data_IF_786083194972
#
_entry.id   IF_786083194972
#
_cell.length_a   1.000
_cell.length_b   1.000
_cell.length_c   1.000
_cell.angle_alpha   90.00
_cell.angle_beta   90.00
_cell.angle_gamma   90.00
#
_symmetry.space_group_name_H-M   'P 1'
#
loop_
_entity.id
_entity.type
_entity.pdbx_description
1 polymer ?
#
# COMPACT_ATOMS: atom_id res chain seq x y z
N UNK A 1 19.71 -7.24 17.24
CA UNK A 1 18.65 -6.75 16.12
C UNK A 1 17.03 -6.92 16.45
N UNK A 2 16.45 -7.99 17.54
CA UNK A 2 15.09 -8.36 17.69
C UNK A 2 14.66 -7.18 18.90
N UNK A 3 15.46 -6.59 19.82
CA UNK A 3 15.00 -5.41 20.86
C UNK A 3 14.91 -4.01 19.81
N UNK A 4 15.28 -3.83 18.50
CA UNK A 4 15.47 -2.61 17.65
C UNK A 4 13.75 -3.03 16.97
N UNK A 5 13.47 -4.12 16.96
CA UNK A 5 12.14 -4.31 16.44
C UNK A 5 11.50 -4.21 17.52
N UNK A 6 11.25 -4.61 18.30
CA UNK A 6 10.56 -4.37 19.76
C UNK A 6 10.73 -2.93 19.51
N UNK A 7 11.40 -2.19 20.08
CA UNK A 7 11.28 -0.78 20.35
C UNK A 7 10.51 -0.05 19.38
N UNK A 8 10.73 -0.31 17.99
CA UNK A 8 10.09 0.40 16.70
C UNK A 8 8.28 -0.13 16.92
N UNK A 9 7.93 -1.55 17.08
CA UNK A 9 6.74 -1.86 17.41
C UNK A 9 5.70 -1.07 18.71
N UNK A 10 6.61 -0.97 20.01
CA UNK A 10 6.30 0.06 21.01
C UNK A 10 5.76 1.19 20.63
N UNK A 11 6.50 1.57 19.68
CA UNK A 11 6.15 3.26 19.22
C UNK A 11 5.43 3.14 17.91
N UNK A 12 4.94 2.52 17.04
CA UNK A 12 4.00 2.05 16.81
C UNK A 12 2.76 1.65 17.31
N UNK A 13 2.89 1.44 18.89
CA UNK A 13 1.54 0.70 19.36
C UNK A 13 1.31 1.69 20.28
N UNK A 14 2.37 2.80 20.70
CA UNK A 14 1.70 3.67 21.27
C UNK A 14 1.19 5.15 20.26
N UNK A 15 1.29 5.13 18.98
CA UNK A 15 0.80 5.40 18.19
C UNK A 15 -0.47 5.54 17.40
N UNK A 16 -0.90 4.13 18.32
CA UNK A 16 -2.69 3.49 17.41
C UNK A 16 -3.16 3.90 18.93
N UNK A 17 -2.63 3.66 20.10
CA UNK A 17 -3.14 3.84 21.20
C UNK A 17 -3.65 5.30 21.30
N UNK A 18 -2.79 6.28 21.04
CA UNK A 18 -3.12 7.70 21.26
C UNK A 18 -4.23 8.10 20.05
N UNK A 19 -3.48 7.12 18.49
CA UNK A 19 -5.03 7.90 17.94
C UNK A 19 -5.60 6.34 17.14
N UNK A 20 -6.69 5.74 17.47
CA UNK A 20 -7.45 4.59 17.30
C UNK A 20 -7.52 4.33 15.52
N UNK A 21 -7.69 5.77 14.86
CA UNK A 21 -8.13 5.50 13.59
C UNK A 21 -7.06 5.73 12.53
N UNK A 22 -5.62 5.79 12.98
CA UNK A 22 -4.39 5.00 12.35
C UNK A 22 -4.29 3.66 12.48
N UNK A 23 -5.31 3.28 13.25
CA UNK A 23 -4.93 1.32 13.46
C UNK A 23 -6.06 1.11 12.32
N UNK A 24 -7.02 1.60 12.02
CA UNK A 24 -7.78 1.21 11.03
C UNK A 24 -7.22 1.74 9.69
N UNK A 25 -6.34 2.43 9.58
CA UNK A 25 -6.08 2.97 8.14
C UNK A 25 -4.95 1.97 7.83
N UNK A 26 -3.97 1.48 8.75
CA UNK A 26 -2.82 0.50 8.58
C UNK A 26 -3.48 -0.63 8.38
N UNK A 27 -4.59 -1.14 8.73
CA UNK A 27 -5.50 -2.43 8.56
C UNK A 27 -6.11 -2.79 7.03
N UNK A 28 -6.55 -1.12 6.61
CA UNK A 28 -7.00 -1.21 5.64
C UNK A 28 -6.03 -1.14 4.25
N UNK A 29 -4.81 -0.62 4.61
CA UNK A 29 -3.64 -0.43 3.64
C UNK A 29 -3.01 -1.81 3.52
N UNK A 30 -3.20 -2.70 4.74
CA UNK A 30 -2.15 -3.57 4.96
C UNK A 30 -3.03 -4.88 3.74
N UNK A 31 -4.92 -4.47 3.80
CA UNK A 31 -5.52 -5.49 3.35
C UNK A 31 -5.66 -4.78 1.85
N UNK A 32 -5.90 -3.96 1.38
CA UNK A 32 -5.44 -3.52 0.05
C UNK A 32 -3.74 -3.68 -0.40
N UNK A 33 -2.62 -3.91 0.24
CA UNK A 33 -1.29 -5.17 -0.21
C UNK A 33 -1.57 -6.44 -0.29
N UNK A 34 -2.86 -6.99 0.37
CA UNK A 34 -2.85 -8.25 0.32
C UNK A 34 -3.79 -8.80 -0.64
N UNK A 35 -5.08 -8.08 -1.31
CA UNK A 35 -5.79 -7.74 -2.22
C UNK A 35 -4.74 -7.75 -3.43
N UNK A 36 -3.99 -6.88 -3.37
CA UNK A 36 -3.26 -6.31 -4.53
C UNK A 36 -2.30 -7.77 -5.21
N UNK A 37 -1.61 -8.49 -4.21
CA UNK A 37 -0.95 -9.54 -4.68
C UNK A 37 -1.99 -10.68 -5.33
N UNK A 38 -3.33 -11.12 -4.31
CA UNK A 38 -4.29 -12.24 -4.82
C UNK A 38 -5.08 -11.81 -6.22
N UNK A 39 -5.39 -10.58 -6.18
CA UNK A 39 -5.56 -10.06 -7.65
C UNK A 39 -5.24 -9.89 -9.10
N UNK A 40 -4.11 -9.10 -8.25
CA UNK A 40 -2.98 -8.70 -9.73
C UNK A 40 -3.00 -9.98 -11.42
N UNK A 41 -3.13 -11.15 -10.67
CA UNK A 41 -3.03 -12.21 -12.08
C UNK A 41 -4.54 -12.12 -12.40
N UNK A 42 -5.35 -12.31 -11.77
CA UNK A 42 -7.02 -12.26 -12.48
C UNK A 42 -7.38 -11.10 -13.16
N UNK A 43 -6.86 -9.97 -12.37
CA UNK A 43 -6.61 -8.82 -13.20
C UNK A 43 -6.44 -8.48 -14.20
N UNK A 44 -5.13 -9.19 -14.82
CA UNK A 44 -4.32 -9.01 -15.84
C UNK A 44 -5.19 -10.30 -16.92
N UNK A 45 -5.36 -11.08 -16.39
CA UNK A 45 -6.32 -12.41 -17.36
C UNK A 45 -7.17 -11.44 -17.60
N UNK A 46 -8.28 -11.11 -16.77
CA UNK A 46 -9.47 -10.21 -17.24
C UNK A 46 -8.92 -9.04 -18.04
N UNK A 47 -8.09 -8.47 -18.13
CA UNK A 47 -7.72 -7.59 -19.33
C UNK A 47 -7.60 -7.75 -20.62
N UNK A 48 -6.64 -9.17 -20.38
CA UNK A 48 -6.09 -9.79 -21.80
C UNK A 48 -7.16 -10.32 -22.47
N UNK A 49 -8.24 -10.62 -21.75
CA UNK A 49 -9.82 -11.32 -22.49
C UNK A 49 -10.78 -10.38 -22.46
N UNK A 50 -10.51 -9.02 -22.56
CA UNK A 50 -11.48 -7.83 -22.49
C UNK A 50 -11.76 -7.40 -24.03
N UNK A 51 -12.68 -7.94 -24.71
CA UNK A 51 -13.04 -7.58 -25.67
C UNK A 51 -14.09 -6.35 -25.66
N UNK A 52 -13.62 -5.62 -26.58
CA UNK A 52 -14.70 -3.99 -27.00
C UNK A 52 -14.69 -4.07 -27.75
N UNK A 53 -16.07 -4.23 -28.54
CA UNK A 53 -16.45 -4.36 -30.01
C UNK A 53 -15.84 -4.73 -30.98
N UNK A 54 -15.54 -6.16 -30.43
CA UNK A 54 -15.00 -6.90 -31.52
C UNK A 54 -13.17 -6.96 -31.58
N UNK A 55 -12.77 -5.55 -31.12
CA UNK A 55 -11.16 -5.88 -30.54
C UNK A 55 -10.66 -5.94 -29.06
N UNK A 56 -9.87 -6.59 -29.07
CA UNK A 56 -8.99 -7.14 -28.00
C UNK A 56 -7.85 -6.05 -27.57
N UNK A 57 -8.83 -4.96 -26.91
CA UNK A 57 -7.65 -3.62 -26.61
C UNK A 57 -6.37 -3.77 -25.41
N UNK A 58 -6.31 -4.82 -24.59
CA UNK A 58 -4.73 -4.68 -24.57
C UNK A 58 -4.11 -5.87 -24.09
N UNK A 59 -5.02 -6.46 -25.34
CA UNK A 59 -4.31 -7.96 -25.33
C UNK A 59 -2.39 -7.86 -26.39
N UNK A 60 -2.48 -7.16 -27.01
CA UNK A 60 -1.33 -6.75 -28.07
C UNK A 60 -0.17 -6.00 -26.97
N UNK A 61 -0.87 -5.09 -26.18
CA UNK A 61 0.14 -4.37 -24.92
C UNK A 61 0.52 -5.38 -24.16
N UNK A 62 -0.26 -6.12 -23.71
CA UNK A 62 0.13 -7.22 -22.37
C UNK A 62 1.30 -8.46 -23.30
N UNK A 63 1.27 -8.92 -24.43
CA UNK A 63 1.93 -9.62 -25.13
C UNK A 63 3.55 -9.57 -25.31
N UNK A 64 3.13 -8.27 -25.64
CA UNK A 64 4.33 -7.32 -26.03
C UNK A 64 5.32 -7.21 -25.08
N UNK A 65 4.62 -6.98 -23.91
CA UNK A 65 5.06 -6.74 -22.36
C UNK A 65 5.17 -7.75 -21.79
N UNK A 66 4.99 -9.09 -21.46
CA UNK A 66 4.75 -9.87 -20.81
C UNK A 66 6.02 -9.86 -19.83
N UNK A 67 7.17 -9.46 -20.08
CA UNK A 67 8.04 -9.85 -19.11
C UNK A 67 7.82 -8.71 -17.74
N UNK A 68 7.52 -7.20 -18.11
CA UNK A 68 6.93 -6.33 -17.42
C UNK A 68 5.54 -6.28 -16.69
N UNK A 69 4.73 -7.01 -17.23
CA UNK A 69 3.07 -7.73 -16.94
C UNK A 69 3.98 -8.79 -15.67
N UNK A 70 4.76 -9.99 -15.43
CA UNK A 70 5.72 -10.68 -14.98
C UNK A 70 5.99 -9.87 -13.62
N UNK A 71 6.61 -9.28 -13.67
CA UNK A 71 7.21 -7.98 -12.77
C UNK A 71 6.45 -7.48 -12.11
N UNK A 72 5.25 -6.40 -12.75
CA UNK A 72 4.37 -6.00 -12.08
C UNK A 72 3.63 -6.96 -10.96
N UNK A 73 3.70 -8.05 -10.58
CA UNK A 73 3.05 -9.20 -9.56
C UNK A 73 3.79 -8.52 -8.35
N UNK A 74 5.42 -8.49 -8.19
CA UNK A 74 6.04 -7.67 -6.98
C UNK A 74 6.04 -5.55 -6.92
N UNK A 75 6.05 -5.74 -8.35
CA UNK A 75 5.91 -4.13 -8.21
C UNK A 75 4.58 -2.94 -7.70
N UNK A 76 3.71 -3.94 -7.87
CA UNK A 76 2.05 -3.15 -7.52
C UNK A 76 2.03 -3.64 -6.34
N UNK A 77 2.11 -4.42 -5.72
CA UNK A 77 2.08 -4.40 -3.76
C UNK A 77 2.90 -3.64 -3.41
N UNK A 78 4.28 -3.95 -3.75
CA UNK A 78 5.78 -3.26 -3.65
C UNK A 78 5.27 -1.43 -3.10
N UNK A 79 4.62 -0.95 -4.21
CA UNK A 79 4.55 0.56 -4.70
C UNK A 79 2.70 0.56 -3.77
N UNK A 80 1.92 -0.29 -3.35
CA UNK A 80 0.69 -0.20 -2.18
C UNK A 80 1.25 -0.50 -1.61
N UNK A 81 2.62 -0.87 -0.99
CA UNK A 81 2.80 -0.92 0.97
C UNK A 81 3.68 0.13 1.00
N UNK A 82 4.29 0.78 -0.39
CA UNK A 82 5.36 1.87 0.00
C UNK A 82 4.27 3.50 0.63
N UNK A 83 2.98 3.00 -0.63
CA UNK A 83 1.98 4.44 -0.42
C UNK A 83 1.25 4.40 1.04
N UNK A 84 1.05 2.86 1.31
CA UNK A 84 0.39 2.81 2.54
C UNK A 84 1.00 2.99 3.75
N UNK A 85 2.11 2.98 3.49
CA UNK A 85 3.30 3.35 4.79
C UNK A 85 3.17 5.02 5.06
N UNK A 86 3.25 5.66 3.90
CA UNK A 86 3.42 7.19 3.95
C UNK A 86 1.99 7.86 3.93
N UNK A 87 0.94 7.20 3.82
CA UNK A 87 -0.72 7.71 4.17
C UNK A 87 -0.93 7.47 5.54
N UNK A 88 -0.42 6.55 6.43
CA UNK A 88 -0.54 6.41 7.47
C UNK A 88 0.63 7.36 8.17
N UNK A 89 1.64 8.05 7.89
CA UNK A 89 2.63 8.61 8.16
C UNK A 89 2.23 10.33 7.97
N UNK A 90 1.83 10.04 7.14
CA UNK A 90 0.83 11.85 6.84
C UNK A 90 -0.55 12.24 7.70
N UNK A 91 -0.86 11.21 7.84
CA UNK A 91 -2.54 10.77 8.80
C UNK A 91 -1.96 10.99 10.41
N UNK A 92 -0.74 10.80 10.74
CA UNK A 92 -0.22 10.82 12.04
C UNK A 92 0.39 12.28 12.15
N UNK A 93 1.08 12.80 10.97
CA UNK A 93 1.89 14.07 11.46
C UNK A 93 0.29 15.14 11.98
N UNK A 94 -0.30 14.67 10.79
CA UNK A 94 -1.88 15.64 10.42
C UNK A 94 -2.26 16.01 11.94
N UNK A 95 -2.45 14.95 12.61
CA UNK A 95 -3.11 14.30 14.14
C UNK A 95 -2.64 15.09 14.94
N UNK A 96 -0.99 14.73 14.86
CA UNK A 96 -0.33 15.32 16.11
C UNK A 96 -0.25 16.62 16.22
N UNK A 97 -0.08 17.42 14.74
CA UNK A 97 -0.10 18.76 14.61
C UNK A 97 -1.36 19.53 14.76
N UNK A 98 -2.27 19.21 14.69
CA UNK A 98 -3.58 19.06 15.50
C UNK A 98 -3.81 19.24 16.56
N UNK A 99 -3.36 18.45 17.33
CA UNK A 99 -3.79 18.03 18.61
C UNK A 99 -2.55 18.78 19.22
N UNK A 100 -1.27 18.92 19.23
CA UNK A 100 0.23 19.81 19.83
C UNK A 100 0.50 20.89 19.03
N UNK A 101 -0.03 20.73 18.14
CA UNK A 101 0.41 21.95 17.16
C UNK A 101 2.09 22.45 17.07
N UNK A 102 2.27 21.06 17.15
CA UNK A 102 4.03 20.33 16.86
C UNK A 102 3.89 19.51 16.40
N UNK A 103 4.82 19.30 15.29
CA UNK A 103 5.26 17.70 14.38
C UNK A 103 5.89 17.07 15.72
N UNK A 104 5.57 15.58 15.02
CA UNK A 104 6.60 14.49 15.96
C UNK A 104 7.68 14.86 15.85
N UNK A 105 8.46 14.68 16.89
CA UNK A 105 9.93 14.86 16.65
C UNK A 105 10.91 14.05 15.84
N UNK A 106 10.04 13.27 15.18
CA UNK A 106 11.31 12.17 14.07
C UNK A 106 11.03 13.07 12.78
N UNK A 107 10.19 13.83 12.95
CA UNK A 107 9.76 14.78 11.64
C UNK A 107 10.51 16.23 11.46
N UNK A 108 10.96 16.66 12.55
CA UNK A 108 12.05 17.67 12.96
C UNK A 108 13.43 17.24 12.23
#
# INVERSE_FOLDING_TARGET
MIEWVKGRLGRMKYAFIEFPELKWLSIFNFFIFLMSIVLYQPLMVFLYKLNLMGGYLFQDLIQQNVKLVIWGQFIVPLSFAIWGYFDVVSSYESKHLKKYKQLPKWAN
#
